data_IF_734650573032
#
_entry.id   IF_734650573032
#
_cell.length_a   1.000
_cell.length_b   1.000
_cell.length_c   1.000
_cell.angle_alpha   90.00
_cell.angle_beta   90.00
_cell.angle_gamma   90.00
#
_symmetry.space_group_name_H-M   'P 1'
#
loop_
_entity.id
_entity.type
_entity.pdbx_description
1 polymer ?
#
# COMPACT_ATOMS: atom_id res chain seq x y z
N UNK A 1 11.65 -10.04 7.22
CA UNK A 1 10.63 -10.89 6.38
C UNK A 1 11.39 -9.95 4.82
N UNK A 2 11.21 -10.68 4.02
CA UNK A 2 12.14 -10.44 2.88
C UNK A 2 11.35 -9.76 2.04
N UNK A 3 9.73 -9.85 1.97
CA UNK A 3 8.77 -9.40 1.38
C UNK A 3 8.50 -7.93 1.20
N UNK A 4 8.86 -7.27 2.42
CA UNK A 4 9.24 -6.29 2.74
C UNK A 4 10.07 -5.20 2.37
N UNK A 5 11.27 -6.00 2.07
CA UNK A 5 12.49 -5.42 1.79
C UNK A 5 12.58 -4.88 0.27
N UNK A 6 11.89 -5.95 -0.42
CA UNK A 6 11.88 -5.51 -1.73
C UNK A 6 11.03 -4.59 -2.41
N UNK A 7 9.80 -4.22 -1.36
CA UNK A 7 9.03 -2.75 -1.83
C UNK A 7 9.52 -1.55 -1.21
N UNK A 8 10.75 -1.59 -0.66
CA UNK A 8 11.53 -0.07 -0.19
C UNK A 8 12.76 -0.78 -0.57
N UNK A 9 13.13 -1.16 -1.48
CA UNK A 9 14.53 -1.71 -2.52
C UNK A 9 14.64 -0.42 -3.48
N UNK A 10 16.18 0.18 -3.13
CA UNK A 10 16.51 1.49 -4.23
C UNK A 10 16.33 0.63 -5.82
N UNK A 11 16.12 -0.60 -5.92
CA UNK A 11 16.36 -1.71 -7.14
C UNK A 11 14.81 -1.99 -7.56
N UNK A 12 13.67 -1.33 -7.38
CA UNK A 12 12.52 -1.58 -7.90
C UNK A 12 12.58 -0.80 -9.04
N UNK A 13 11.52 -1.46 -10.04
CA UNK A 13 11.06 -0.52 -11.36
C UNK A 13 10.39 0.69 -11.17
N UNK A 14 9.19 0.33 -10.02
CA UNK A 14 8.37 1.63 -10.07
C UNK A 14 8.86 2.78 -9.20
N UNK A 15 8.60 3.92 -9.81
CA UNK A 15 9.35 5.20 -9.46
C UNK A 15 9.40 6.02 -8.15
N UNK A 16 10.17 6.80 -7.48
CA UNK A 16 10.42 6.58 -6.35
C UNK A 16 8.76 7.79 -5.71
N UNK A 17 8.58 8.98 -6.95
CA UNK A 17 7.55 9.64 -6.96
C UNK A 17 6.12 9.01 -7.30
N UNK A 18 6.03 8.09 -7.48
CA UNK A 18 4.68 7.12 -8.55
C UNK A 18 4.69 6.11 -7.21
N UNK A 19 5.72 5.48 -6.29
CA UNK A 19 5.64 4.90 -5.41
C UNK A 19 5.22 5.60 -4.16
N UNK A 20 5.50 6.54 -3.68
CA UNK A 20 5.09 7.44 -2.81
C UNK A 20 3.26 7.80 -2.90
N UNK A 21 2.79 7.85 -4.10
CA UNK A 21 1.77 8.04 -4.61
C UNK A 21 1.00 7.15 -4.20
N UNK A 22 1.22 5.81 -4.54
CA UNK A 22 0.43 4.59 -4.06
C UNK A 22 0.49 4.59 -2.74
N UNK A 23 1.44 4.99 -1.77
CA UNK A 23 1.42 5.11 -0.27
C UNK A 23 0.64 5.45 0.06
N UNK A 24 0.57 7.11 -0.07
CA UNK A 24 -0.46 8.23 0.48
C UNK A 24 -1.84 7.85 -0.16
N UNK A 25 -1.64 7.40 -0.99
CA UNK A 25 -3.59 7.47 -1.82
C UNK A 25 -4.06 6.30 -0.71
N UNK A 26 -2.87 5.00 -0.45
CA UNK A 26 -3.82 4.04 0.31
C UNK A 26 -3.86 4.55 1.59
N UNK A 27 -3.24 5.52 2.08
CA UNK A 27 -3.30 5.93 3.38
C UNK A 27 -4.39 6.66 3.55
N UNK A 28 -4.75 7.35 2.27
CA UNK A 28 -5.84 8.21 2.19
C UNK A 28 -7.29 7.58 2.36
N UNK A 29 -7.20 6.52 1.13
CA UNK A 29 -8.54 5.58 0.95
C UNK A 29 -8.87 4.93 2.26
N UNK A 30 -7.79 4.22 3.19
CA UNK A 30 -8.07 3.73 4.30
C UNK A 30 -8.14 4.12 5.46
N UNK A 31 -8.29 5.57 5.18
CA UNK A 31 -8.29 6.37 6.77
C UNK A 31 -6.80 6.13 7.88
N UNK A 32 -5.98 5.85 7.30
CA UNK A 32 -4.60 5.43 7.83
C UNK A 32 -3.64 6.89 8.37
N UNK A 33 -4.07 7.57 9.00
CA UNK A 33 -3.72 8.87 9.43
C UNK A 33 -2.01 8.83 10.15
N UNK A 34 -0.98 7.50 10.93
CA UNK A 34 -0.04 7.22 10.96
C UNK A 34 0.39 7.00 9.97
N UNK A 35 0.22 6.69 8.84
CA UNK A 35 0.54 5.89 7.50
C UNK A 35 1.24 6.81 6.74
N UNK A 36 -0.29 8.33 7.30
CA UNK A 36 0.01 9.38 5.97
C UNK A 36 1.35 9.95 7.05
N UNK A 37 1.09 10.52 8.08
CA UNK A 37 2.21 11.44 8.81
C UNK A 37 3.59 10.66 8.87
N UNK A 38 3.97 9.15 8.88
CA UNK A 38 5.66 8.96 9.20
C UNK A 38 5.79 8.69 6.78
N UNK A 39 4.98 8.87 6.15
CA UNK A 39 5.60 8.93 4.74
C UNK A 39 5.33 10.68 4.22
N UNK A 40 4.92 11.26 4.58
CA UNK A 40 4.56 12.93 4.26
C UNK A 40 5.51 13.79 3.82
N UNK A 41 7.20 13.47 5.20
CA UNK A 41 8.14 13.80 4.78
C UNK A 41 8.82 13.27 3.64
N UNK A 42 8.40 11.85 3.09
CA UNK A 42 9.15 11.21 2.28
C UNK A 42 9.07 11.09 1.20
N UNK A 43 7.54 11.68 0.89
CA UNK A 43 7.00 11.85 -0.29
C UNK A 43 7.22 13.61 -0.50
N UNK A 44 7.20 14.77 0.68
CA UNK A 44 8.17 15.64 0.07
C UNK A 44 9.77 15.93 -0.38
N UNK A 45 10.48 14.86 -0.01
CA UNK A 45 11.70 15.05 -0.71
C UNK A 45 11.52 14.45 -2.37
N UNK A 46 10.73 13.62 -2.51
CA UNK A 46 10.59 13.29 -4.04
C UNK A 46 9.53 14.36 -4.40
N UNK A 47 9.46 15.52 -4.16
CA UNK A 47 9.52 16.76 -4.73
C UNK A 47 7.54 17.00 -5.18
N UNK A 48 7.25 16.22 -3.80
CA UNK A 48 5.23 16.34 -3.74
C UNK A 48 5.36 17.77 -2.83
N UNK A 49 4.65 18.81 -3.40
CA UNK A 49 4.20 20.13 -2.94
C UNK A 49 2.94 19.80 -1.77
N UNK A 50 2.73 20.84 -1.07
CA UNK A 50 0.96 20.84 -0.51
C UNK A 50 0.04 20.78 -0.87
N UNK A 51 0.31 21.58 -2.73
CA UNK A 51 -1.40 21.21 -3.62
C UNK A 51 -1.23 19.89 -4.12
N UNK A 52 -0.22 18.93 -4.19
CA UNK A 52 -0.31 17.42 -3.98
C UNK A 52 -0.34 16.45 -3.43
N UNK A 53 0.04 16.90 -2.04
CA UNK A 53 -0.55 16.35 -0.79
C UNK A 53 -1.88 16.85 -0.65
N UNK A 54 -2.75 17.76 -0.70
CA UNK A 54 -4.02 18.23 -0.41
C UNK A 54 -4.64 16.94 -1.62
N UNK A 55 -4.49 17.32 -2.89
CA UNK A 55 -4.96 16.23 -3.98
C UNK A 55 -4.84 15.35 -3.30
N UNK A 56 -4.24 14.39 -3.31
CA UNK A 56 -3.74 12.57 -2.59
C UNK A 56 -4.94 12.52 -1.53
N UNK A 57 -4.82 13.24 -0.52
CA UNK A 57 -5.87 13.59 0.63
C UNK A 57 -7.56 13.61 0.33
N UNK A 58 -7.65 14.45 -0.77
CA UNK A 58 -8.93 14.54 -0.99
C UNK A 58 -9.24 13.47 -2.15
N UNK A 59 -8.29 13.02 -3.13
CA UNK A 59 -8.52 12.13 -4.09
C UNK A 59 -8.61 13.18 -5.39
N UNK A 60 -8.76 14.32 -5.39
CA UNK A 60 -8.49 15.37 -6.41
C UNK A 60 -7.59 15.24 -7.18
N UNK A 61 -7.23 14.29 -8.01
CA UNK A 61 -5.95 14.36 -9.06
C UNK A 61 -6.26 14.82 -10.59
N UNK A 62 -7.50 15.88 -10.49
CA UNK A 62 -8.32 16.14 -11.80
C UNK A 62 -6.96 17.05 -12.43
N UNK A 63 -6.04 18.08 -11.65
CA UNK A 63 -5.72 18.47 -12.40
C UNK A 63 -4.07 18.04 -12.94
N UNK A 64 -4.33 18.19 -14.12
CA UNK A 64 -2.92 17.69 -15.62
C UNK A 64 -1.80 18.72 -14.65
N UNK A 65 -1.67 19.37 -14.29
CA UNK A 65 -0.44 20.22 -14.26
C UNK A 65 0.28 20.02 -12.42
N UNK A 66 -0.68 19.22 -11.58
CA UNK A 66 0.02 18.47 -10.57
C UNK A 66 0.42 17.03 -10.67
N UNK A 67 -0.73 16.41 -11.33
CA UNK A 67 -0.98 15.03 -11.48
C UNK A 67 -0.63 14.89 -13.44
N UNK A 68 -0.04 13.80 -13.21
CA UNK A 68 0.56 13.37 -14.43
C UNK A 68 -0.58 12.56 -14.55
N UNK A 69 -0.84 12.05 -16.48
CA UNK A 69 -2.13 10.62 -16.58
C UNK A 69 -1.28 9.37 -15.99
N UNK A 70 0.20 9.25 -15.90
CA UNK A 70 0.73 8.06 -15.59
C UNK A 70 0.18 8.05 -13.80
N UNK A 71 0.29 9.10 -12.95
CA UNK A 71 -0.22 9.07 -11.92
C UNK A 71 -1.79 9.22 -11.47
N UNK A 72 -2.28 9.80 -12.44
CA UNK A 72 -3.82 9.64 -11.97
C UNK A 72 -4.30 7.86 -12.61
N UNK A 73 -3.89 7.32 -13.38
CA UNK A 73 -3.81 5.55 -13.80
C UNK A 73 -3.09 4.93 -12.16
N UNK A 74 -2.02 5.18 -11.78
CA UNK A 74 -1.46 5.08 -10.57
C UNK A 74 -2.72 5.31 -9.64
N UNK A 75 -3.42 6.16 -9.63
CA UNK A 75 -4.38 6.55 -8.34
C UNK A 75 -5.44 5.44 -8.43
N UNK A 76 -5.90 5.13 -9.93
CA UNK A 76 -6.97 4.44 -10.14
C UNK A 76 -6.85 3.10 -9.64
N UNK A 77 -5.53 2.71 -10.05
CA UNK A 77 -5.43 1.28 -9.73
C UNK A 77 -5.39 0.88 -8.40
N UNK A 78 -5.04 1.61 -7.92
CA UNK A 78 -4.82 2.42 -5.55
C UNK A 78 -6.10 2.22 -5.37
N UNK A 79 -7.31 2.94 -6.03
CA UNK A 79 -8.39 3.27 -5.88
C UNK A 79 -9.62 1.99 -5.97
N UNK A 80 -9.47 1.23 -7.09
CA UNK A 80 -10.01 -0.34 -7.46
C UNK A 80 -8.99 -0.98 -6.64
N UNK A 81 -8.41 -1.35 -5.86
CA UNK A 81 -7.65 -2.38 -5.10
C UNK A 81 -8.18 -2.00 -3.61
N UNK A 82 -8.20 -0.44 -3.14
CA UNK A 82 -9.05 -0.15 -1.41
C UNK A 82 -10.27 -0.81 -1.65
N UNK A 83 -11.18 -0.08 -2.53
CA UNK A 83 -12.23 -0.47 -2.85
C UNK A 83 -13.74 -0.69 -3.33
N UNK A 84 -12.80 -2.01 -4.11
CA UNK A 84 -12.74 -3.33 -4.90
C UNK A 84 -12.38 -4.34 -5.03
N UNK A 85 -11.01 -4.89 -4.31
CA UNK A 85 -10.44 -5.59 -3.83
C UNK A 85 -9.69 -6.10 -5.53
N UNK A 86 -9.64 -5.65 -6.28
CA UNK A 86 -9.73 -5.65 -7.52
C UNK A 86 -9.68 -4.83 -8.48
N UNK A 87 -8.81 -4.89 -9.64
CA UNK A 87 -8.29 -3.70 -10.37
C UNK A 87 -9.32 -4.33 -12.31
N UNK A 88 -10.13 -3.59 -12.52
CA UNK A 88 -10.51 -3.92 -13.93
C UNK A 88 -9.68 -4.18 -15.11
N UNK A 89 -10.32 -5.10 -15.89
CA UNK A 89 -8.83 -5.67 -16.67
C UNK A 89 -8.70 -4.38 -17.91
N UNK A 90 -9.65 -3.47 -18.06
CA UNK A 90 -9.08 -2.61 -19.07
C UNK A 90 -7.90 -1.11 -18.43
N UNK A 91 -8.09 -1.20 -16.92
CA UNK A 91 -6.78 -0.46 -16.17
C UNK A 91 -5.89 -1.43 -16.05
N UNK A 92 -5.90 -2.21 -15.89
CA UNK A 92 -5.15 -3.26 -15.82
C UNK A 92 -3.75 -3.13 -16.94
N UNK A 93 -4.63 -3.51 -18.33
CA UNK A 93 -3.75 -3.12 -19.62
C UNK A 93 -3.41 -2.00 -19.60
N UNK A 94 -4.05 -0.99 -19.65
CA UNK A 94 -3.84 0.40 -19.66
C UNK A 94 -2.04 0.35 -18.18
N UNK A 95 -2.67 0.37 -17.58
CA UNK A 95 -1.15 0.56 -16.57
C UNK A 95 -0.28 -0.32 -16.90
N UNK A 96 -0.39 -1.58 -17.56
CA UNK A 96 0.89 -2.52 -17.87
C UNK A 96 1.36 -2.18 -19.34
N UNK A 97 0.88 -1.47 -20.13
CA UNK A 97 1.26 -0.61 -21.14
C UNK A 97 2.28 0.53 -20.73
N UNK A 98 1.53 1.68 -19.98
CA UNK A 98 2.11 2.71 -19.40
C UNK A 98 3.44 2.22 -18.66
N UNK A 99 3.44 1.48 -17.29
CA UNK A 99 4.00 1.19 -16.47
C UNK A 99 5.30 0.12 -16.73
N UNK A 100 4.70 -0.84 -17.54
CA UNK A 100 5.33 -2.00 -17.97
C UNK A 100 5.14 -2.89 -16.56
N UNK A 101 5.48 -4.17 -17.07
CA UNK A 101 5.06 -5.44 -16.24
C UNK A 101 5.62 -5.14 -14.92
N UNK A 102 7.41 -5.23 -14.72
CA UNK A 102 7.91 -5.01 -12.92
C UNK A 102 7.43 -3.66 -12.47
N UNK A 103 6.89 -2.63 -12.72
CA UNK A 103 6.68 -1.45 -12.29
C UNK A 103 5.36 -1.62 -12.10
N UNK A 104 4.36 -2.50 -13.01
CA UNK A 104 3.03 -2.61 -12.18
C UNK A 104 2.45 -3.57 -11.25
N UNK A 105 4.08 -4.72 -11.26
CA UNK A 105 3.93 -5.72 -10.12
C UNK A 105 3.97 -4.99 -8.79
N UNK A 106 5.18 -3.77 -8.86
CA UNK A 106 5.71 -3.37 -8.10
C UNK A 106 5.04 -2.33 -7.34
N UNK A 107 4.09 -2.01 -8.04
CA UNK A 107 2.61 -1.09 -7.89
C UNK A 107 1.89 -2.22 -6.73
N UNK A 108 1.36 -3.54 -7.41
CA UNK A 108 0.35 -3.91 -6.41
C UNK A 108 1.34 -4.79 -5.34
N UNK A 109 2.72 -4.75 -5.01
CA UNK A 109 3.20 -5.85 -4.27
C UNK A 109 3.32 -4.32 -2.92
N UNK A 110 3.68 -2.98 -3.65
CA UNK A 110 3.50 -1.85 -2.52
C UNK A 110 2.22 -1.19 -2.12
N UNK A 111 0.72 -1.77 -2.45
CA UNK A 111 -0.41 -1.44 -2.04
C UNK A 111 -0.92 -2.36 -1.18
N UNK A 112 -0.46 -3.78 -1.56
CA UNK A 112 -1.01 -4.63 -0.46
C UNK A 112 -0.31 -4.36 0.71
N UNK A 113 0.58 -4.10 0.67
CA UNK A 113 1.81 -4.08 1.94
C UNK A 113 0.95 -2.90 2.91
N UNK A 114 1.16 -1.43 2.59
CA UNK A 114 0.78 -0.64 2.47
C UNK A 114 -0.84 -0.88 2.90
N UNK A 115 -1.51 -1.48 2.37
CA UNK A 115 -2.98 -1.75 2.61
C UNK A 115 -2.82 -2.82 3.87
N UNK A 116 -2.25 -3.77 4.32
CA UNK A 116 -1.87 -4.31 5.69
C UNK A 116 -1.00 -3.62 6.67
N UNK A 117 -0.64 -2.34 6.36
CA UNK A 117 0.11 -1.74 7.69
C UNK A 117 -0.83 -1.34 7.83
N UNK A 118 -1.42 -0.38 7.01
CA UNK A 118 -2.70 0.61 7.39
C UNK A 118 -3.52 0.13 8.09
N UNK A 119 -4.20 -1.47 7.94
CA UNK A 119 -5.16 -2.27 8.88
C UNK A 119 -4.35 -2.54 10.06
N UNK A 120 -3.61 -2.71 9.89
CA UNK A 120 -2.67 -2.88 11.23
C UNK A 120 -2.74 -2.18 12.05
N UNK A 121 -1.93 -1.03 12.04
CA UNK A 121 -2.15 0.26 12.54
C UNK A 121 -3.02 0.95 13.32
N UNK A 122 -4.17 0.89 12.60
CA UNK A 122 -5.22 1.18 12.92
C UNK A 122 -5.54 0.55 13.68
N UNK A 123 -5.82 -0.72 13.62
CA UNK A 123 -6.33 -2.04 14.75
C UNK A 123 -5.64 -1.55 16.50
N UNK A 124 -4.20 -1.40 15.79
CA UNK A 124 -3.10 -1.75 16.85
C UNK A 124 -3.36 0.17 17.86
N UNK A 125 -4.34 0.90 17.15
CA UNK A 125 -4.20 2.31 17.56
C UNK A 125 -2.71 2.75 18.18
N UNK A 126 -1.87 2.48 16.63
CA UNK A 126 -0.73 3.35 17.33
C UNK A 126 -0.77 4.91 17.54
N UNK A 127 -0.05 5.52 18.41
CA UNK A 127 -0.17 6.66 18.50
C UNK A 127 1.06 7.93 17.95
N UNK A 128 0.91 8.83 17.56
CA UNK A 128 1.83 9.86 16.42
C UNK A 128 3.47 9.33 16.99
N UNK A 129 4.15 9.52 16.48
CA UNK A 129 5.62 9.85 16.38
C UNK A 129 5.90 11.43 17.18
N UNK A 130 7.01 11.74 17.97
CA UNK A 130 7.57 13.02 17.91
C UNK A 130 8.11 13.72 17.01
N UNK A 131 8.08 14.53 16.44
CA UNK A 131 8.89 14.92 15.09
C UNK A 131 10.48 14.81 15.35
N UNK A 132 11.19 14.33 14.75
CA UNK A 132 12.34 14.01 14.39
C UNK A 132 13.14 15.20 13.70
N UNK A 133 13.86 15.39 14.66
CA UNK A 133 14.57 16.89 13.96
C UNK A 133 15.94 16.58 13.20
N UNK A 134 15.43 17.60 11.99
CA UNK A 134 16.50 16.60 10.66
C UNK A 134 15.84 15.87 10.04
N UNK A 135 14.60 15.45 10.22
CA UNK A 135 14.29 14.23 9.25
C UNK A 135 14.36 14.58 8.08
N UNK A 136 14.50 15.76 7.26
CA UNK A 136 14.50 16.18 5.70
C UNK A 136 15.43 15.56 5.52
N UNK A 137 16.23 15.84 5.28
CA UNK A 137 17.49 16.04 5.70
C UNK A 137 18.42 15.26 5.75
N UNK A 138 18.09 13.98 6.49
CA UNK A 138 18.63 12.63 6.73
C UNK A 138 17.91 12.00 5.59
N UNK A 139 16.35 12.48 5.06
CA UNK A 139 15.79 11.53 4.43
C UNK A 139 16.51 11.66 2.81
N UNK A 140 17.08 13.18 2.58
CA UNK A 140 17.49 13.50 0.99
C UNK A 140 18.66 12.98 1.39
N UNK A 141 19.74 12.44 2.24
CA UNK A 141 20.77 11.91 2.21
C UNK A 141 21.05 11.01 1.71
N UNK A 142 19.88 10.08 2.27
CA UNK A 142 19.42 8.46 2.25
C UNK A 142 19.05 8.27 0.82
N UNK A 143 18.39 9.26 0.45
CA UNK A 143 17.92 8.89 -1.22
C UNK A 143 18.68 9.15 -2.18
N UNK A 144 19.61 9.76 -1.85
CA UNK A 144 20.32 11.36 -2.49
C UNK A 144 20.61 10.40 -4.23
N UNK A 145 21.15 8.86 -4.27
CA UNK A 145 21.55 8.68 -5.27
C UNK A 145 20.12 8.10 -5.96
N UNK A 146 18.91 8.04 -5.73
CA UNK A 146 17.71 7.57 -6.42
C UNK A 146 17.14 8.85 -6.88
N UNK A 147 17.41 9.77 -6.41
CA UNK A 147 16.91 11.12 -6.78
C UNK A 147 17.54 11.75 -7.69
N UNK A 148 19.08 11.66 -8.01
CA UNK A 148 20.06 12.02 -8.92
C UNK A 148 19.85 10.87 -10.10
N UNK A 149 19.24 9.84 -10.02
CA UNK A 149 19.31 8.74 -11.43
C UNK A 149 17.65 9.32 -11.83
N UNK A 150 16.65 9.91 -10.70
CA UNK A 150 15.26 9.49 -11.27
C UNK A 150 15.62 11.25 -12.12
N UNK A 151 16.10 11.86 -11.64
CA UNK A 151 15.95 13.22 -12.09
C UNK A 151 16.95 13.23 -13.57
N UNK A 152 17.80 12.59 -13.39
CA UNK A 152 18.58 12.76 -14.52
C UNK A 152 17.54 12.07 -16.17
N UNK A 153 17.40 10.76 -15.59
CA UNK A 153 16.07 9.75 -16.76
C UNK A 153 14.67 11.08 -17.14
N UNK A 154 13.97 11.86 -16.38
CA UNK A 154 13.52 12.64 -16.43
C UNK A 154 13.67 13.80 -17.76
N UNK A 155 15.40 13.89 -17.68
CA UNK A 155 15.55 15.05 -18.71
C UNK A 155 16.15 14.18 -20.28
N UNK A 156 15.60 12.83 -20.29
CA UNK A 156 15.60 12.23 -21.29
C UNK A 156 13.67 11.79 -21.65
N UNK A 157 13.64 12.45 -23.10
CA UNK A 157 12.20 11.99 -23.12
C UNK A 157 11.85 10.51 -23.17
N UNK A 158 10.84 9.87 -22.35
CA UNK A 158 10.63 8.70 -22.95
C UNK A 158 9.65 8.43 -24.07
N UNK A 159 9.97 8.15 -25.29
CA UNK A 159 9.87 7.56 -26.62
C UNK A 159 9.32 6.37 -26.02
N UNK A 160 8.19 5.98 -25.66
CA UNK A 160 7.54 4.58 -26.12
C UNK A 160 7.56 4.30 -27.27
N UNK A 161 8.16 3.58 -28.18
CA UNK A 161 8.37 2.75 -29.37
C UNK A 161 6.50 2.67 -29.19
N UNK A 162 5.91 2.70 -29.76
CA UNK A 162 4.61 2.02 -29.84
C UNK A 162 4.81 0.26 -30.86
N UNK A 163 4.56 -0.16 -29.66
CA UNK A 163 4.78 -1.74 -30.20
C UNK A 163 3.56 -2.24 -30.23
N UNK A 164 3.52 -2.37 -31.86
CA UNK A 164 2.07 -3.38 -32.13
C UNK A 164 1.91 -4.42 -31.82
N UNK A 165 1.33 -5.09 -30.51
CA UNK A 165 1.74 -6.31 -30.20
C UNK A 165 0.84 -6.99 -31.06
N UNK A 166 0.83 -8.04 -31.73
CA UNK A 166 0.15 -8.84 -32.05
C UNK A 166 -0.32 -9.62 -31.20
N UNK A 167 -2.08 -10.07 -30.47
CA UNK A 167 -2.27 -10.80 -29.76
C UNK A 167 -2.12 -12.30 -29.51
N UNK A 168 -0.76 -13.11 -29.60
CA UNK A 168 -0.68 -14.02 -29.63
C UNK A 168 -1.00 -14.84 -27.91
N UNK A 169 -2.24 -15.78 -27.88
CA UNK A 169 -2.53 -16.45 -26.76
C UNK A 169 -1.03 -17.27 -26.39
N UNK A 170 -0.49 -16.69 -25.43
CA UNK A 170 0.75 -17.70 -24.63
C UNK A 170 0.22 -17.38 -22.86
N UNK A 171 -0.11 -18.84 -22.91
CA UNK A 171 -0.19 -19.59 -21.31
C UNK A 171 1.11 -19.45 -20.48
N UNK A 172 1.36 -18.37 -19.35
CA UNK A 172 2.40 -18.20 -18.96
C UNK A 172 2.71 -19.28 -17.99
N UNK A 173 4.01 -20.65 -18.05
CA UNK A 173 4.10 -20.75 -16.49
C UNK A 173 5.45 -20.09 -15.67
N UNK A 174 4.99 -20.13 -14.77
CA UNK A 174 6.39 -19.80 -13.47
C UNK A 174 7.33 -20.47 -13.41
N UNK A 175 8.40 -20.59 -14.04
CA UNK A 175 9.61 -20.99 -13.25
C UNK A 175 10.79 -20.02 -12.23
N UNK A 176 10.75 -20.80 -11.16
CA UNK A 176 11.24 -19.76 -10.23
C UNK A 176 12.83 -19.64 -10.38
N UNK A 177 12.72 -18.14 -9.99
CA UNK A 177 14.13 -17.48 -10.34
C UNK A 177 14.67 -17.98 -8.96
N UNK A 178 15.94 -18.68 -9.05
CA UNK A 178 17.10 -19.46 -8.19
C UNK A 178 18.08 -18.04 -8.08
N UNK A 179 18.24 -17.00 -7.01
CA UNK A 179 18.84 -16.28 -7.11
C UNK A 179 19.49 -16.03 -5.84
N UNK A 180 20.47 -16.31 -5.37
CA UNK A 180 21.44 -16.28 -3.83
C UNK A 180 22.70 -15.10 -4.37
N UNK A 181 22.15 -14.23 -3.31
CA UNK A 181 22.92 -13.21 -3.23
C UNK A 181 22.93 -12.37 -1.71
N UNK A 182 24.44 -12.31 -1.15
CA UNK A 182 24.41 -11.86 0.45
C UNK A 182 24.35 -10.94 1.09
N UNK A 183 24.12 -11.21 2.66
CA UNK A 183 23.73 -9.93 3.50
C UNK A 183 24.92 -9.09 3.33
N UNK A 184 24.42 -7.75 3.69
CA UNK A 184 24.13 -6.93 4.81
C UNK A 184 24.24 -5.49 5.05
N UNK A 185 22.61 -5.43 5.28
CA UNK A 185 21.86 -3.62 5.65
C UNK A 185 20.49 -3.58 5.65
N UNK A 186 20.07 -4.44 7.16
CA UNK A 186 19.36 -3.73 7.22
C UNK A 186 19.34 -2.92 8.53
N UNK A 187 18.68 -1.28 7.99
CA UNK A 187 18.33 -0.12 9.11
C UNK A 187 17.96 -0.42 10.28
N UNK A 188 18.34 -0.06 10.98
CA UNK A 188 17.66 -0.68 12.57
C UNK A 188 16.66 -0.34 13.71
N UNK A 189 15.89 0.56 12.36
CA UNK A 189 14.82 1.60 12.45
C UNK A 189 13.70 0.72 12.84
N UNK A 190 13.38 0.03 11.98
CA UNK A 190 11.77 -0.74 11.68
C UNK A 190 12.02 -1.84 12.51
N UNK A 191 12.90 -2.50 13.20
CA UNK A 191 13.05 -3.08 14.27
C UNK A 191 12.75 -3.19 16.14
N UNK A 192 12.52 -1.77 16.14
CA UNK A 192 12.18 -1.13 17.66
C UNK A 192 11.35 -1.12 17.65
N UNK A 193 9.90 -1.03 17.52
CA UNK A 193 8.77 -1.00 17.62
C UNK A 193 8.01 -1.96 18.25
N UNK A 194 8.69 -3.31 18.16
CA UNK A 194 7.89 -4.56 18.17
C UNK A 194 8.60 -5.75 19.71
N UNK A 195 9.77 -4.99 20.00
CA UNK A 195 10.94 -5.19 21.28
C UNK A 195 10.37 -5.30 22.96
N UNK A 196 9.86 -4.10 23.21
CA UNK A 196 9.07 -3.27 24.79
C UNK A 196 7.89 -3.13 24.66
N UNK A 197 7.27 -4.45 24.82
CA UNK A 197 5.86 -4.31 25.87
C UNK A 197 5.91 -5.79 26.83
N UNK A 198 6.67 -6.07 27.41
CA UNK A 198 6.31 -7.19 28.17
C UNK A 198 5.81 -6.53 29.49
N UNK A 199 4.59 -6.94 29.58
CA UNK A 199 3.40 -6.58 30.66
C UNK A 199 1.68 -6.50 30.50
N UNK A 200 1.26 -7.72 31.16
CA UNK A 200 0.39 -7.64 31.12
C UNK A 200 -1.14 -7.01 30.16
N UNK A 201 -1.45 -7.87 29.21
CA UNK A 201 -3.07 -7.95 28.60
C UNK A 201 -3.45 -9.38 29.32
N UNK A 202 -4.75 -8.85 30.26
CA UNK A 202 -5.76 -9.69 30.44
C UNK A 202 -7.29 -8.93 30.42
N UNK A 203 -7.32 -9.58 29.66
CA UNK A 203 -9.20 -9.15 29.38
C UNK A 203 -9.81 -10.58 29.67
N UNK A 204 -10.71 -10.28 30.69
CA UNK A 204 -12.09 -11.49 30.69
C UNK A 204 -13.31 -10.85 30.38
N UNK A 205 -13.41 -11.52 28.98
CA UNK A 205 -14.98 -11.20 28.21
C UNK A 205 -15.91 -12.08 28.84
N UNK A 206 -16.58 -11.28 29.76
CA UNK A 206 -17.88 -11.52 30.35
C UNK A 206 -19.13 -11.68 29.32
N UNK A 207 -19.19 -12.67 29.04
CA UNK A 207 -20.48 -13.17 27.72
C UNK A 207 -22.10 -12.91 29.01
N UNK A 208 -23.33 -11.69 28.89
CA UNK A 208 -24.26 -12.00 29.02
C UNK A 208 -24.85 -12.56 28.41
N UNK A 209 -25.70 -13.46 28.30
CA UNK A 209 -26.49 -14.24 27.76
C UNK A 209 -27.89 -13.67 28.16
N UNK A 210 -28.69 -12.85 27.15
CA UNK A 210 -29.80 -12.46 27.52
C UNK A 210 -31.22 -13.89 26.73
N UNK A 211 -31.65 -13.74 27.89
CA UNK A 211 -32.51 -15.17 28.26
C UNK A 211 -34.22 -14.71 27.96
N UNK A 212 -34.78 -14.29 26.94
CA UNK A 212 -36.17 -13.91 26.49
C UNK A 212 -36.50 -13.57 25.52
N UNK A 213 -36.84 -15.00 25.27
CA UNK A 213 -37.74 -15.75 24.54
C UNK A 213 -38.38 -16.74 24.13
N UNK A 214 -39.59 -17.52 25.07
CA UNK A 214 -39.80 -18.68 24.72
C UNK A 214 -41.61 -18.49 24.62
N UNK A 215 -42.67 -18.06 23.65
CA UNK A 215 -43.73 -18.07 23.59
C UNK A 215 -44.23 -19.09 23.33
N UNK A 216 -45.33 -19.69 23.62
CA UNK A 216 -46.71 -20.65 23.46
C UNK A 216 -46.38 -21.68 21.85
N UNK A 217 -47.19 -22.62 22.82
CA UNK A 217 -48.16 -23.63 22.00
C UNK A 217 -48.05 -24.53 21.31
N UNK A 218 -48.16 -25.52 21.83
CA UNK A 218 -49.03 -26.99 21.25
C UNK A 218 -50.02 -27.90 22.40
N UNK A 219 -51.08 -27.94 21.97
CA UNK A 219 -52.09 -29.25 23.15
C UNK A 219 -52.59 -30.22 22.17
N UNK A 220 -52.43 -30.78 22.79
CA UNK A 220 -53.85 -32.08 22.78
C UNK A 220 -53.13 -33.86 22.45
N UNK A 221 -53.41 -34.49 23.48
CA UNK A 221 -53.89 -36.10 23.94
C UNK A 221 -53.66 -37.00 23.04
N UNK A 222 -52.97 -37.69 23.75
CA UNK A 222 -53.83 -39.33 24.12
C UNK A 222 -53.22 -40.36 24.41
N UNK A 223 -53.35 -40.86 25.86
CA UNK A 223 -53.50 -42.37 25.82
C UNK A 223 -52.71 -42.85 26.85
N UNK A 224 -53.25 -43.63 27.58
CA UNK A 224 -53.27 -44.72 28.96
C UNK A 224 -53.36 -45.80 28.12
N UNK A 225 -53.31 -47.22 28.61
CA UNK A 225 -52.41 -47.77 30.27
C UNK A 225 -51.71 -48.99 30.05
N UNK A 226 -51.21 -50.06 30.99
CA UNK A 226 -51.47 -50.47 31.77
C UNK A 226 -51.02 -50.16 33.13
#
# INVERSE_FOLDING_TARGET
>A
MKLLTCAWSPQRSLRSKDWQLVVLRTASLLDAPYEWDVNEPVARVFGYTDAHLAGLRSGDLSSTELFSDRQRLISAVVEDLCLRNRVNQDTVLKAKQVLGDEALMDLFYTQAIYAFLARTMNSCLIDFDAPIPGLEDMLRQYNAAIIERESASSRIPYVYPLVHIHMGKSSMSWDGCDRKSSLSSVPKYIGRLVANRKHDFSYSVKAEVNTDDQNLQDGGESGEPP
#
